data_IF_636880415940
#
_entry.id   IF_636880415940
#
_cell.length_a   1.000
_cell.length_b   1.000
_cell.length_c   1.000
_cell.angle_alpha   90.00
_cell.angle_beta   90.00
_cell.angle_gamma   90.00
#
_symmetry.space_group_name_H-M   'P 1'
#
loop_
_entity.id
_entity.type
_entity.pdbx_description
1 polymer ?
#
# COMPACT_ATOMS: atom_id res chain seq x y z
N UNK A 1 10.21 23.65 -39.03
CA UNK A 1 11.16 24.52 -38.28
C UNK A 1 10.74 25.43 -37.58
N UNK A 2 10.73 24.83 -36.10
CA UNK A 2 10.37 26.09 -34.95
C UNK A 2 10.66 24.81 -33.60
N UNK A 3 12.11 24.36 -33.78
CA UNK A 3 12.12 23.82 -32.60
C UNK A 3 11.66 25.37 -31.09
N UNK A 4 11.54 24.72 -30.03
CA UNK A 4 11.69 26.20 -28.93
C UNK A 4 10.74 25.00 -27.96
N UNK A 5 11.41 24.10 -27.09
CA UNK A 5 12.39 24.35 -26.05
C UNK A 5 11.76 24.30 -24.69
N UNK A 6 11.66 23.08 -24.33
CA UNK A 6 10.92 23.43 -22.60
C UNK A 6 10.59 22.08 -22.38
N UNK A 7 11.72 21.01 -21.55
CA UNK A 7 11.27 19.92 -21.14
C UNK A 7 10.35 19.76 -19.95
N UNK A 8 9.26 19.34 -20.68
CA UNK A 8 7.91 19.04 -19.56
C UNK A 8 7.94 18.13 -19.14
N UNK A 9 8.80 18.02 -17.91
CA UNK A 9 8.81 16.38 -17.03
C UNK A 9 7.08 15.63 -17.26
N UNK A 10 7.36 15.11 -18.05
CA UNK A 10 6.43 13.64 -17.77
C UNK A 10 6.18 12.45 -16.89
N UNK A 11 5.60 13.28 -16.05
CA UNK A 11 5.34 12.65 -14.73
C UNK A 11 3.32 13.05 -14.09
N UNK A 12 3.02 11.79 -13.93
CA UNK A 12 1.64 11.91 -13.15
C UNK A 12 1.10 12.81 -12.46
N UNK A 13 2.25 14.09 -12.21
CA UNK A 13 1.43 14.83 -11.33
C UNK A 13 1.51 16.14 -12.58
N UNK A 14 1.56 16.66 -13.70
CA UNK A 14 1.65 17.46 -14.46
C UNK A 14 0.35 18.42 -14.60
N UNK A 15 -0.69 17.96 -14.42
CA UNK A 15 -1.92 18.82 -13.82
C UNK A 15 -2.06 19.40 -12.58
N UNK A 16 -0.82 19.07 -11.39
CA UNK A 16 -1.29 20.14 -10.65
C UNK A 16 -1.12 21.75 -10.50
N UNK A 17 -2.12 22.23 -10.12
CA UNK A 17 -2.19 24.00 -9.77
C UNK A 17 -1.32 23.82 -8.43
N UNK A 18 -1.10 25.19 -9.00
CA UNK A 18 0.02 25.74 -7.39
C UNK A 18 -1.12 25.36 -6.10
N UNK A 19 -2.25 25.39 -6.23
CA UNK A 19 -3.43 25.20 -5.09
C UNK A 19 -3.11 23.79 -5.21
N UNK A 20 -3.09 22.50 -5.61
CA UNK A 20 -3.13 21.44 -5.38
C UNK A 20 -1.67 21.09 -5.03
N UNK A 21 -0.49 21.54 -5.28
CA UNK A 21 0.49 21.50 -4.63
C UNK A 21 0.80 21.95 -3.25
N UNK A 22 -0.11 22.89 -2.95
CA UNK A 22 -0.05 23.06 -1.35
C UNK A 22 -0.91 22.16 -0.63
N UNK A 23 -1.98 21.52 -1.24
CA UNK A 23 -2.97 20.68 -0.40
C UNK A 23 -1.74 19.48 -0.54
N UNK A 24 -1.21 18.96 -1.38
CA UNK A 24 -0.21 17.98 -1.44
C UNK A 24 0.25 18.06 -0.34
N UNK A 25 1.58 19.44 -0.06
CA UNK A 25 2.35 19.74 1.11
C UNK A 25 2.00 19.53 1.92
N UNK A 26 0.41 19.99 2.49
CA UNK A 26 -0.13 19.77 3.87
C UNK A 26 -0.85 18.10 3.83
N UNK A 27 -0.96 17.26 2.84
CA UNK A 27 -1.54 16.30 3.07
C UNK A 27 -0.41 15.46 3.12
N UNK A 28 0.91 15.54 3.07
CA UNK A 28 2.44 14.94 3.18
C UNK A 28 2.46 15.19 4.18
N UNK A 29 2.75 16.41 5.18
CA UNK A 29 2.80 16.34 6.53
C UNK A 29 1.57 16.08 7.43
N UNK A 30 0.55 15.85 6.88
CA UNK A 30 -0.67 14.89 7.67
C UNK A 30 -0.02 12.91 7.74
N UNK A 31 0.15 12.91 6.34
CA UNK A 31 0.94 11.44 6.46
C UNK A 31 2.06 11.34 6.90
N UNK A 32 3.10 12.08 7.55
CA UNK A 32 4.06 12.25 8.45
C UNK A 32 3.60 12.06 9.89
N UNK A 33 2.41 12.83 10.23
CA UNK A 33 1.97 12.50 11.49
C UNK A 33 0.94 11.64 11.92
N UNK A 34 0.38 10.95 10.57
CA UNK A 34 -0.59 9.72 10.78
C UNK A 34 0.74 8.33 11.42
N UNK A 35 1.74 8.49 10.46
CA UNK A 35 2.76 7.59 10.65
C UNK A 35 3.67 7.72 11.98
N UNK A 36 3.40 8.82 12.66
CA UNK A 36 3.83 8.82 14.28
C UNK A 36 3.10 8.27 14.84
N UNK A 37 1.69 7.73 15.12
CA UNK A 37 0.67 7.36 15.72
C UNK A 37 1.17 5.75 16.29
N UNK A 38 1.33 5.12 15.93
CA UNK A 38 2.22 3.81 16.51
C UNK A 38 3.53 4.25 17.48
N UNK A 39 4.43 4.61 17.07
CA UNK A 39 5.66 4.88 18.55
C UNK A 39 5.39 5.96 19.41
N UNK A 40 4.49 6.84 19.22
CA UNK A 40 3.62 8.05 20.12
C UNK A 40 2.81 7.62 21.18
N UNK A 41 2.08 6.58 20.56
CA UNK A 41 1.28 5.77 21.62
C UNK A 41 1.68 4.64 22.29
N UNK A 42 2.77 3.65 21.62
CA UNK A 42 3.59 2.99 22.43
C UNK A 42 4.89 3.58 23.44
N UNK A 43 5.38 5.08 23.12
CA UNK A 43 5.85 6.00 24.20
C UNK A 43 5.07 6.04 25.45
N UNK A 44 3.93 6.82 25.41
CA UNK A 44 2.80 6.81 26.09
C UNK A 44 2.43 5.43 27.24
N UNK A 45 2.72 4.68 26.67
CA UNK A 45 2.48 3.16 27.41
C UNK A 45 3.14 2.81 27.64
N UNK A 46 4.51 2.87 27.30
CA UNK A 46 6.08 3.01 27.96
C UNK A 46 6.18 3.39 29.43
N UNK A 47 5.60 4.60 29.75
CA UNK A 47 6.11 5.33 30.63
C UNK A 47 5.01 4.88 31.86
N UNK A 48 3.65 4.00 31.56
CA UNK A 48 2.86 3.73 32.04
C UNK A 48 3.16 2.16 32.32
N UNK A 49 4.41 1.19 31.71
CA UNK A 49 4.22 -0.39 31.85
C UNK A 49 5.35 0.24 33.09
N UNK A 50 6.33 1.38 32.81
CA UNK A 50 6.85 2.08 33.84
C UNK A 50 6.92 1.63 35.24
N UNK A 51 5.72 2.86 35.63
CA UNK A 51 5.58 2.68 36.66
C UNK A 51 4.93 1.58 37.42
N UNK A 52 3.70 0.76 36.55
CA UNK A 52 3.48 -0.31 37.25
C UNK A 52 4.43 -1.50 37.46
N UNK A 53 5.19 -1.36 37.09
CA UNK A 53 6.71 -2.36 36.97
C UNK A 53 7.28 -2.09 37.92
N UNK A 54 7.24 -0.73 38.97
CA UNK A 54 7.90 0.14 39.75
C UNK A 54 7.22 -0.45 41.07
N UNK A 55 7.94 -1.26 41.99
CA UNK A 55 7.39 -2.18 43.09
C UNK A 55 6.88 -0.98 44.12
N UNK A 56 7.33 0.48 44.39
CA UNK A 56 7.68 1.14 45.47
C UNK A 56 6.27 1.94 44.98
N UNK A 57 6.12 2.75 43.77
CA UNK A 57 5.09 2.86 43.19
C UNK A 57 3.59 2.35 43.75
N UNK A 58 3.02 3.45 44.46
CA UNK A 58 1.71 3.35 44.62
C UNK A 58 0.90 4.00 43.39
N UNK A 59 0.43 2.86 42.34
CA UNK A 59 -0.67 3.83 41.38
C UNK A 59 -1.83 4.26 42.56
N UNK A 60 -1.92 5.94 42.04
CA UNK A 60 -3.05 6.25 42.37
C UNK A 60 -4.03 6.98 41.02
N UNK A 61 -5.14 7.06 41.43
CA UNK A 61 -6.00 7.37 40.13
C UNK A 61 -5.64 9.18 39.36
N UNK A 62 -4.87 9.49 40.09
CA UNK A 62 -4.08 10.89 39.32
C UNK A 62 -3.00 10.74 38.67
N UNK A 63 -2.77 9.63 38.80
CA UNK A 63 -1.46 8.88 37.71
C UNK A 63 -2.28 8.13 36.72
N UNK A 64 -2.99 7.45 36.52
CA UNK A 64 -3.69 6.71 35.67
C UNK A 64 -4.73 8.37 34.77
N UNK A 65 -5.47 9.13 35.81
CA UNK A 65 -6.07 10.53 34.58
C UNK A 65 -4.69 11.16 34.07
N UNK A 66 -3.38 11.31 34.58
CA UNK A 66 -2.54 12.08 34.11
C UNK A 66 -2.16 11.84 32.47
N UNK A 67 -2.08 9.80 32.35
CA UNK A 67 -1.64 9.21 31.37
C UNK A 67 -3.11 8.71 30.40
N UNK A 68 -3.99 8.89 30.72
CA UNK A 68 -5.49 8.96 30.16
C UNK A 68 -5.68 10.26 29.02
N UNK A 69 -5.32 11.52 30.22
CA UNK A 69 -5.30 12.16 28.79
C UNK A 69 -4.04 12.68 28.10
N UNK A 70 -3.03 12.57 28.03
CA UNK A 70 -1.47 12.10 27.87
C UNK A 70 -2.33 11.05 26.12
N UNK A 71 -2.97 10.25 26.41
CA UNK A 71 -3.34 9.20 25.71
C UNK A 71 -4.17 9.80 24.76
N UNK A 72 -5.47 10.75 25.30
CA UNK A 72 -5.80 11.40 24.85
C UNK A 72 -5.69 12.85 24.01
N UNK A 73 -4.61 13.48 24.27
CA UNK A 73 -4.01 14.48 23.56
C UNK A 73 -3.01 14.08 22.66
N UNK A 74 -2.59 12.52 22.21
CA UNK A 74 -1.65 11.76 21.61
C UNK A 74 -2.75 11.69 20.72
N UNK A 75 -4.30 11.32 21.00
CA UNK A 75 -5.12 10.74 20.08
C UNK A 75 -6.17 12.04 18.92
N UNK A 76 -6.25 12.54 19.62
CA UNK A 76 -6.28 14.51 19.30
C UNK A 76 -5.34 14.74 17.75
N UNK A 77 -3.90 14.65 18.18
CA UNK A 77 -3.27 15.23 17.63
C UNK A 77 -2.76 14.24 16.16
N UNK A 78 -3.11 12.81 16.40
CA UNK A 78 -3.04 11.60 15.40
C UNK A 78 -4.41 12.17 14.65
N UNK A 79 -5.19 11.80 14.98
CA UNK A 79 -6.88 12.08 14.75
C UNK A 79 -7.01 13.43 13.81
N UNK A 80 -6.11 14.07 14.00
CA UNK A 80 -6.37 15.50 13.39
C UNK A 80 -5.26 15.52 11.66
N UNK A 81 -4.57 14.78 12.12
CA UNK A 81 -3.14 14.73 11.23
C UNK A 81 -3.58 13.76 10.07
N UNK A 82 -4.43 12.93 10.42
CA UNK A 82 -4.96 11.68 9.47
C UNK A 82 -6.25 11.98 8.87
N UNK A 83 -6.90 13.17 9.64
CA UNK A 83 -7.70 13.90 8.77
C UNK A 83 -7.70 15.23 8.00
N UNK A 84 -6.77 15.36 8.32
CA UNK A 84 -6.04 16.46 7.08
C UNK A 84 -5.23 15.91 5.93
N UNK A 85 -4.90 14.92 6.26
CA UNK A 85 -4.35 13.73 5.00
C UNK A 85 -5.15 13.83 4.17
N UNK A 86 -6.03 12.60 4.79
CA UNK A 86 -7.30 11.94 3.89
C UNK A 86 -8.07 13.19 3.17
N UNK A 87 -8.56 14.26 3.60
CA UNK A 87 -8.93 15.15 3.23
C UNK A 87 -8.12 16.14 2.17
N UNK A 88 -7.09 16.26 2.35
CA UNK A 88 -6.25 16.70 1.20
C UNK A 88 -5.92 16.03 0.01
N UNK A 89 -5.74 14.91 0.26
CA UNK A 89 -5.51 13.94 -0.42
C UNK A 89 -6.39 13.29 -1.57
N UNK A 90 -7.56 13.26 -0.32
CA UNK A 90 -8.82 12.79 -1.73
C UNK A 90 -9.42 14.21 -2.30
N UNK A 91 -9.29 15.37 -2.03
CA UNK A 91 -9.51 16.43 -2.72
C UNK A 91 -8.40 16.45 -3.92
N UNK A 92 -7.33 16.23 -3.64
CA UNK A 92 -6.32 16.67 -4.92
C UNK A 92 -6.52 15.12 -5.93
N UNK A 93 -6.85 14.39 -5.31
CA UNK A 93 -7.24 13.24 -6.39
C UNK A 93 -8.07 13.48 -6.91
N UNK A 94 -9.48 13.91 -6.68
CA UNK A 94 -10.62 14.33 -7.04
C UNK A 94 -10.51 15.06 -7.97
N UNK A 95 -9.88 16.51 -7.88
CA UNK A 95 -9.37 17.65 -8.94
C UNK A 95 -9.09 17.10 -9.98
N UNK A 96 -7.40 16.58 -9.72
CA UNK A 96 -6.39 15.80 -10.54
C UNK A 96 -6.81 14.89 -12.04
N UNK A 97 -7.63 13.63 -11.17
CA UNK A 97 -8.22 13.31 -12.35
C UNK A 97 -9.86 13.73 -13.20
N UNK A 98 -10.55 14.67 -12.46
CA UNK A 98 -11.60 15.38 -12.63
C UNK A 98 -11.06 15.63 -14.23
N UNK A 99 -10.04 16.51 -14.14
CA UNK A 99 -9.42 17.24 -15.26
C UNK A 99 -8.79 16.24 -16.01
N UNK A 100 -8.25 14.98 -15.92
CA UNK A 100 -7.59 14.35 -16.68
C UNK A 100 -8.53 13.44 -17.31
N UNK A 101 -9.78 13.59 -16.78
CA UNK A 101 -11.24 12.68 -17.83
C UNK A 101 -11.45 14.01 -18.76
N UNK A 102 -11.63 15.10 -18.39
CA UNK A 102 -11.93 16.10 -19.12
C UNK A 102 -11.00 16.90 -20.39
N UNK A 103 -9.35 16.88 -20.31
CA UNK A 103 -8.57 16.98 -21.33
C UNK A 103 -8.50 15.53 -22.02
N UNK A 104 -8.71 14.64 -21.87
CA UNK A 104 -8.56 13.48 -22.27
C UNK A 104 -9.97 13.41 -23.44
N UNK A 105 -10.98 13.24 -22.80
CA UNK A 105 -12.50 13.65 -23.24
C UNK A 105 -12.55 14.48 -24.76
N UNK A 106 -11.86 15.94 -24.17
CA UNK A 106 -11.78 16.99 -25.19
C UNK A 106 -10.19 16.22 -26.39
N UNK A 107 -9.64 15.82 -25.66
CA UNK A 107 -8.59 15.43 -26.78
C UNK A 107 -9.06 14.44 -27.70
N UNK A 108 -9.87 13.56 -27.58
CA UNK A 108 -10.24 12.42 -27.86
C UNK A 108 -11.37 12.84 -28.85
N UNK A 109 -12.47 13.73 -28.67
CA UNK A 109 -13.07 14.39 -29.59
C UNK A 109 -12.68 15.57 -30.67
N UNK A 110 -11.41 15.61 -30.56
CA UNK A 110 -10.68 16.73 -31.99
C UNK A 110 -9.89 15.63 -32.74
N UNK A 111 -9.87 14.29 -32.56
CA UNK A 111 -9.04 12.99 -33.22
C UNK A 111 -10.14 13.27 -34.62
N UNK A 112 -9.19 13.06 -36.16
CA UNK A 112 -10.25 12.56 -37.50
C UNK A 112 -10.23 11.49 -37.34
N UNK A 113 -11.54 11.54 -38.31
CA UNK A 113 -12.45 9.82 -38.10
C UNK A 113 -11.30 8.83 -38.47
N UNK A 114 -10.14 9.09 -39.15
CA UNK A 114 -9.14 7.88 -39.18
C UNK A 114 -8.33 7.40 -37.92
N UNK A 115 -8.73 7.86 -37.00
CA UNK A 115 -8.24 7.55 -35.43
C UNK A 115 -9.13 6.79 -34.95
N UNK A 116 -10.58 6.98 -35.38
CA UNK A 116 -11.72 5.93 -34.99
C UNK A 116 -12.08 4.67 -35.73
N UNK A 117 -11.26 4.93 -37.06
CA UNK A 117 -10.85 3.63 -38.21
C UNK A 117 -9.78 3.10 -37.92
N UNK A 118 -9.00 3.32 -37.14
CA UNK A 118 -8.02 2.11 -36.83
C UNK A 118 -8.34 1.58 -35.54
N UNK A 119 -9.03 0.54 -36.43
CA UNK A 119 -9.61 -0.55 -35.15
C UNK A 119 -8.11 -1.71 -34.97
N UNK A 120 -7.50 -1.54 -34.01
CA UNK A 120 -6.86 -2.39 -33.07
C UNK A 120 -7.70 -3.48 -33.02
N UNK A 121 -7.98 -4.82 -34.24
CA UNK A 121 -8.33 -5.77 -33.95
C UNK A 121 -9.36 -6.11 -32.40
N UNK A 122 -10.70 -5.87 -32.31
CA UNK A 122 -11.43 -6.51 -31.29
C UNK A 122 -11.83 -5.54 -30.46
N UNK A 123 -11.65 -4.46 -30.06
CA UNK A 123 -12.16 -3.25 -29.64
C UNK A 123 -12.56 -1.80 -29.89
N UNK A 124 -13.94 -1.69 -30.28
CA UNK A 124 -13.88 -0.01 -30.65
C UNK A 124 -13.28 0.70 -29.98
N UNK A 125 -12.88 1.66 -30.87
CA UNK A 125 -12.05 2.96 -30.26
C UNK A 125 -12.74 3.74 -29.11
N UNK A 126 -14.09 3.57 -29.07
CA UNK A 126 -15.05 4.31 -28.29
C UNK A 126 -14.78 3.47 -27.33
N UNK A 127 -15.05 2.21 -27.33
CA UNK A 127 -14.88 1.02 -26.03
C UNK A 127 -13.48 1.61 -25.34
N UNK A 128 -12.32 1.19 -25.77
CA UNK A 128 -11.41 2.09 -24.96
C UNK A 128 -11.25 3.07 -24.30
N UNK A 129 -12.09 4.51 -25.26
CA UNK A 129 -11.97 5.74 -24.99
C UNK A 129 -13.11 5.87 -23.37
N UNK A 130 -14.13 5.00 -23.12
CA UNK A 130 -14.95 4.67 -22.45
C UNK A 130 -14.20 4.04 -21.46
N UNK A 131 -13.48 2.69 -21.81
CA UNK A 131 -12.86 2.39 -20.48
C UNK A 131 -11.62 3.14 -19.44
N UNK A 132 -11.16 3.52 -20.74
CA UNK A 132 -9.75 4.84 -20.24
C UNK A 132 -10.49 6.08 -18.75
N UNK A 133 -11.52 6.05 -19.69
CA UNK A 133 -11.93 7.74 -18.90
C UNK A 133 -13.02 6.95 -17.68
N UNK A 134 -13.41 6.06 -17.55
CA UNK A 134 -13.63 5.45 -16.09
C UNK A 134 -12.62 4.56 -15.17
N UNK A 135 -12.15 3.40 -15.94
CA UNK A 135 -11.09 2.64 -15.14
C UNK A 135 -9.81 2.73 -15.04
N UNK A 136 -9.39 3.09 -15.77
CA UNK A 136 -8.07 3.85 -15.35
C UNK A 136 -8.07 5.05 -14.81
N UNK A 137 -8.31 6.36 -14.88
CA UNK A 137 -8.89 7.35 -14.05
C UNK A 137 -9.46 7.10 -12.54
N UNK A 138 -10.32 5.86 -12.79
CA UNK A 138 -10.39 5.76 -11.18
C UNK A 138 -9.28 5.29 -10.66
N UNK A 139 -8.65 3.80 -11.22
CA UNK A 139 -7.60 3.71 -10.75
C UNK A 139 -6.27 4.62 -10.03
N UNK A 140 -6.27 5.93 -11.34
CA UNK A 140 -5.40 7.02 -11.03
C UNK A 140 -5.79 7.39 -9.62
N UNK A 141 -6.90 7.60 -9.53
CA UNK A 141 -7.58 8.62 -8.39
C UNK A 141 -7.29 7.66 -6.74
N UNK A 142 -7.21 6.64 -7.15
CA UNK A 142 -7.47 5.49 -5.66
C UNK A 142 -5.52 5.72 -5.63
N UNK A 143 -5.30 5.78 -6.71
CA UNK A 143 -3.36 5.69 -6.24
C UNK A 143 -2.84 7.40 -5.82
N UNK A 144 -3.54 8.07 -6.44
CA UNK A 144 -2.90 9.45 -5.60
C UNK A 144 -3.80 10.03 -4.29
N UNK A 145 -4.96 9.30 -4.31
CA UNK A 145 -5.91 9.68 -3.23
C UNK A 145 -5.53 8.83 -1.65
N UNK A 146 -5.15 8.13 -1.96
CA UNK A 146 -4.97 6.53 -0.93
C UNK A 146 -3.46 5.77 -1.24
N UNK A 147 -3.04 5.18 -2.17
CA UNK A 147 -1.61 4.23 -2.53
C UNK A 147 -0.74 5.50 -2.32
N UNK A 148 -0.52 6.31 -2.67
CA UNK A 148 1.05 7.58 -2.54
C UNK A 148 0.89 7.98 -0.60
N UNK A 149 -0.21 8.59 -0.28
CA UNK A 149 -0.08 8.61 1.29
C UNK A 149 0.23 7.80 2.16
N UNK A 150 -0.68 6.65 1.86
CA UNK A 150 -0.64 5.43 2.71
C UNK A 150 1.20 4.87 2.86
N UNK A 151 1.67 4.83 1.33
CA UNK A 151 3.52 4.36 1.16
C UNK A 151 4.39 5.63 2.10
N UNK A 152 3.31 7.04 2.01
CA UNK A 152 4.37 7.73 2.95
C UNK A 152 4.30 8.06 4.67
N UNK A 153 2.98 7.54 4.95
CA UNK A 153 2.35 7.31 6.19
C UNK A 153 3.72 5.76 6.81
N UNK A 154 3.45 4.53 5.77
CA UNK A 154 4.52 3.58 5.91
C UNK A 154 5.95 4.08 6.09
N UNK A 155 6.40 4.37 4.95
CA UNK A 155 7.80 5.35 5.30
C UNK A 155 8.56 6.20 6.41
N UNK A 156 7.06 6.90 7.04
CA UNK A 156 7.30 8.23 7.81
C UNK A 156 7.29 6.71 9.30
N UNK A 157 6.55 5.65 9.58
CA UNK A 157 6.32 4.84 10.53
C UNK A 157 7.49 4.53 10.84
N UNK A 158 7.76 3.73 9.89
CA UNK A 158 9.40 3.02 9.59
C UNK A 158 10.57 3.83 10.60
N UNK A 159 10.80 4.70 9.58
CA UNK A 159 11.93 6.05 10.52
C UNK A 159 11.68 6.15 12.18
N UNK A 160 10.09 6.71 12.35
CA UNK A 160 9.75 6.61 13.43
C UNK A 160 10.01 6.02 14.61
N UNK A 161 9.14 4.69 14.27
CA UNK A 161 9.48 3.40 15.11
C UNK A 161 10.75 3.11 15.18
N UNK A 162 12.01 3.08 14.13
CA UNK A 162 13.29 2.72 14.72
C UNK A 162 14.08 3.79 15.65
N UNK A 163 13.38 5.41 15.13
CA UNK A 163 14.31 6.49 15.97
C UNK A 163 14.17 6.43 17.57
N UNK A 164 12.65 6.10 17.71
CA UNK A 164 11.77 6.07 18.91
C UNK A 164 12.74 4.52 19.94
N UNK A 165 12.60 3.38 18.82
CA UNK A 165 13.34 2.04 19.92
C UNK A 165 14.74 2.92 20.03
N UNK A 166 15.38 3.32 19.41
CA UNK A 166 17.10 3.67 19.45
C UNK A 166 17.31 4.79 20.48
N UNK A 167 15.86 5.68 20.90
CA UNK A 167 15.90 6.95 21.88
C UNK A 167 15.56 6.02 23.18
N UNK A 168 14.49 4.66 23.35
CA UNK A 168 14.36 4.14 24.49
C UNK A 168 15.77 3.26 24.79
N UNK A 169 15.91 1.95 23.91
CA UNK A 169 16.62 1.37 24.48
C UNK A 169 17.97 0.27 22.74
N UNK A 170 19.15 1.32 22.92
CA UNK A 170 20.00 1.38 21.53
C UNK A 170 20.10 -0.41 21.44
N UNK A 171 20.18 -0.66 22.99
CA UNK A 171 20.99 -2.57 23.15
C UNK A 171 20.32 -3.45 22.33
N UNK A 172 18.41 -3.00 22.94
CA UNK A 172 17.64 -4.10 21.93
C UNK A 172 17.60 -3.90 20.78
N UNK A 173 17.53 -2.54 20.57
CA UNK A 173 16.89 -2.13 18.90
C UNK A 173 18.71 -2.60 17.93
N UNK A 174 19.44 -2.51 18.51
CA UNK A 174 20.70 -2.98 17.78
C UNK A 174 20.56 -4.77 17.68
N UNK A 175 20.16 -6.02 19.23
CA UNK A 175 19.88 -6.62 18.82
C UNK A 175 18.64 -7.53 17.79
N UNK A 176 17.59 -6.50 17.63
CA UNK A 176 16.67 -6.22 17.04
C UNK A 176 16.86 -6.26 15.61
N UNK A 177 17.47 -5.07 15.28
CA UNK A 177 17.60 -4.87 13.98
C UNK A 177 17.80 -5.93 12.89
N UNK A 178 18.65 -6.88 12.64
CA UNK A 178 18.61 -7.96 11.91
C UNK A 178 17.49 -8.50 11.55
N UNK A 179 16.58 -8.84 12.73
CA UNK A 179 15.05 -9.13 12.47
C UNK A 179 14.46 -8.39 11.50
N UNK A 180 14.26 -7.06 11.75
CA UNK A 180 13.44 -6.39 10.72
C UNK A 180 13.99 -6.65 9.52
N UNK A 181 15.03 -6.69 9.21
CA UNK A 181 15.97 -6.51 7.76
C UNK A 181 15.66 -7.88 7.13
N UNK A 182 15.39 -8.83 8.07
CA UNK A 182 14.85 -9.74 7.62
C UNK A 182 13.76 -10.15 7.49
N UNK A 183 12.90 -9.62 7.67
CA UNK A 183 11.60 -9.33 7.34
C UNK A 183 10.97 -8.35 5.64
N UNK A 184 12.17 -7.36 5.63
CA UNK A 184 12.20 -6.52 4.18
C UNK A 184 12.64 -7.77 3.50
N UNK A 185 13.79 -8.25 3.27
CA UNK A 185 14.02 -8.78 1.96
C UNK A 185 13.47 -10.00 1.22
N UNK A 186 12.66 -10.97 2.29
CA UNK A 186 11.69 -11.45 1.43
C UNK A 186 10.55 -10.90 1.14
N UNK A 187 9.85 -9.69 1.85
CA UNK A 187 9.09 -8.46 1.29
C UNK A 187 8.89 -8.22 0.06
N UNK A 188 10.47 -7.70 -0.30
CA UNK A 188 10.92 -7.34 -1.77
C UNK A 188 11.00 -8.40 -2.70
N UNK A 189 11.11 -9.43 -2.36
CA UNK A 189 11.73 -10.69 -2.95
C UNK A 189 10.42 -11.11 -3.60
N UNK A 190 9.58 -11.74 -2.63
CA UNK A 190 8.49 -12.28 -3.16
C UNK A 190 7.74 -11.71 -3.62
N UNK A 191 7.48 -10.38 -2.91
CA UNK A 191 6.80 -9.25 -4.43
C UNK A 191 6.64 -8.82 -5.36
N UNK A 192 7.80 -9.02 -5.98
CA UNK A 192 7.96 -9.02 -7.53
C UNK A 192 8.11 -10.16 -8.13
N UNK A 193 8.18 -11.31 -7.24
CA UNK A 193 7.83 -12.71 -8.42
C UNK A 193 6.60 -13.07 -8.45
N UNK A 194 5.59 -12.51 -7.20
CA UNK A 194 4.13 -12.36 -6.91
C UNK A 194 3.57 -11.66 -7.82
N UNK A 195 4.12 -9.88 -8.27
CA UNK A 195 3.46 -9.39 -9.40
C UNK A 195 3.73 -10.09 -10.51
N UNK A 196 5.15 -10.50 -10.90
CA UNK A 196 5.23 -11.35 -12.37
C UNK A 196 4.36 -12.31 -12.62
N UNK A 197 4.05 -13.21 -11.59
CA UNK A 197 2.91 -14.27 -12.18
C UNK A 197 1.38 -13.78 -12.18
N UNK A 198 1.22 -12.76 -11.31
CA UNK A 198 0.26 -12.10 -11.77
C UNK A 198 -0.27 -11.16 -12.86
N UNK A 199 0.67 -10.41 -13.16
CA UNK A 199 0.66 -10.23 -14.92
C UNK A 199 0.80 -11.28 -15.53
N UNK A 200 1.06 -12.15 -15.71
CA UNK A 200 1.03 -13.48 -16.25
C UNK A 200 -0.31 -14.56 -16.18
N UNK A 201 -0.96 -14.28 -15.17
CA UNK A 201 -2.82 -14.60 -14.63
C UNK A 201 -3.35 -13.88 -15.57
N UNK A 202 -2.91 -12.66 -15.68
CA UNK A 202 -3.84 -11.18 -16.15
C UNK A 202 -4.22 -11.75 -17.55
N UNK A 203 -2.74 -11.61 -18.23
CA UNK A 203 -2.09 -11.63 -19.45
C UNK A 203 -3.16 -13.36 -20.42
N UNK A 204 -2.79 -14.13 -19.64
CA UNK A 204 -3.48 -15.88 -19.98
C UNK A 204 -5.26 -15.66 -20.25
N UNK A 205 -5.39 -15.12 -18.98
CA UNK A 205 -6.62 -14.77 -18.52
C UNK A 205 -7.30 -13.59 -19.94
N UNK A 206 -6.93 -12.56 -20.29
CA UNK A 206 -7.32 -11.81 -20.96
C UNK A 206 -7.47 -12.89 -22.53
N UNK A 207 -6.32 -14.41 -22.84
CA UNK A 207 -6.73 -14.80 -24.39
C UNK A 207 -7.80 -15.54 -24.33
N UNK A 208 -7.96 -16.03 -23.09
CA UNK A 208 -9.63 -16.64 -22.60
C UNK A 208 -10.74 -15.82 -22.82
N UNK A 209 -10.51 -14.67 -22.36
CA UNK A 209 -11.81 -13.16 -22.66
C UNK A 209 -11.79 -13.13 -24.44
N UNK A 210 -10.71 -13.07 -25.00
CA UNK A 210 -10.39 -12.88 -26.66
C UNK A 210 -11.59 -13.97 -27.02
N UNK A 211 -11.60 -15.04 -26.76
CA UNK A 211 -11.93 -16.92 -27.33
C UNK A 211 -13.47 -16.29 -27.00
N UNK A 212 -14.01 -16.27 -25.69
CA UNK A 212 -15.70 -15.67 -25.31
C UNK A 212 -15.82 -14.56 -25.99
N UNK A 213 -15.59 -13.67 -25.92
CA UNK A 213 -15.83 -12.46 -26.46
C UNK A 213 -16.27 -12.79 -28.17
N UNK A 214 -15.30 -12.99 -29.06
CA UNK A 214 -15.37 -13.45 -30.20
C UNK A 214 -16.64 -14.28 -30.78
N UNK A 215 -16.67 -15.45 -29.77
CA UNK A 215 -17.81 -16.43 -29.71
C UNK A 215 -19.43 -15.71 -29.57
N UNK A 216 -19.17 -15.09 -28.27
CA UNK A 216 -20.47 -14.26 -27.82
C UNK A 216 -21.14 -13.11 -29.04
N UNK A 217 -20.01 -12.14 -29.64
CA UNK A 217 -19.55 -11.49 -30.59
C UNK A 217 -20.27 -12.02 -32.17
N UNK A 218 -20.44 -13.21 -32.51
CA UNK A 218 -20.65 -14.13 -33.62
C UNK A 218 -21.81 -15.46 -33.75
N UNK A 219 -22.23 -15.12 -32.34
CA UNK A 219 -23.25 -16.29 -31.51
C UNK A 219 -23.84 -17.23 -32.90
N UNK A 220 -24.12 -15.98 -34.08
CA UNK A 220 -25.05 -17.11 -34.70
C UNK A 220 -24.45 -17.82 -35.95
N UNK A 221 -23.19 -17.03 -35.98
CA UNK A 221 -22.47 -18.07 -36.62
C UNK A 221 -21.76 -19.45 -36.18
N UNK A 222 -21.26 -19.29 -34.83
CA UNK A 222 -20.82 -20.41 -34.33
C UNK A 222 -22.41 -21.44 -34.18
N UNK A 223 -23.23 -21.05 -33.65
CA UNK A 223 -24.36 -22.09 -33.76
C UNK A 223 -24.90 -22.20 -35.52
N UNK A 224 -24.77 -21.48 -36.05
CA UNK A 224 -25.07 -22.14 -37.82
C UNK A 224 -23.76 -23.31 -38.52
N UNK A 225 -22.50 -23.00 -37.62
CA UNK A 225 -21.65 -24.05 -38.02
C UNK A 225 -21.91 -25.36 -36.44
N UNK A 226 -22.45 -25.29 -35.88
CA UNK A 226 -22.18 -26.33 -34.75
C UNK A 226 -21.04 -26.28 -33.81
N UNK A 227 -20.44 -25.73 -34.05
CA UNK A 227 -19.15 -24.93 -33.22
C UNK A 227 -19.13 -24.99 -31.70
N UNK A 228 -20.33 -24.94 -31.03
CA UNK A 228 -20.49 -24.46 -29.66
C UNK A 228 -19.75 -25.40 -28.89
N UNK A 229 -19.47 -26.72 -29.06
CA UNK A 229 -18.63 -27.63 -27.96
C UNK A 229 -16.93 -27.66 -28.56
N UNK A 230 -16.70 -26.83 -29.94
CA UNK A 230 -15.69 -26.43 -29.54
C UNK A 230 -14.71 -25.37 -29.29
N UNK A 231 -15.72 -24.20 -29.87
CA UNK A 231 -15.29 -23.21 -28.78
C UNK A 231 -15.18 -23.00 -27.15
N UNK A 232 -16.34 -23.87 -27.08
CA UNK A 232 -16.42 -24.13 -25.34
C UNK A 232 -14.88 -25.30 -24.88
N UNK A 233 -14.59 -25.98 -25.73
CA UNK A 233 -13.16 -26.75 -25.66
C UNK A 233 -11.71 -25.66 -25.95
N UNK A 234 -11.84 -25.04 -26.85
CA UNK A 234 -10.79 -24.02 -26.39
C UNK A 234 -10.82 -22.63 -25.80
N UNK A 235 -12.26 -22.69 -25.15
CA UNK A 235 -12.23 -21.48 -23.87
C UNK A 235 -11.59 -22.59 -22.74
N UNK A 236 -12.45 -23.31 -22.40
CA UNK A 236 -11.78 -24.46 -21.35
C UNK A 236 -10.13 -24.47 -21.22
N UNK A 237 -9.55 -25.05 -22.55
CA UNK A 237 -7.93 -25.10 -22.80
C UNK A 237 -7.08 -24.00 -22.28
N UNK A 238 -7.60 -22.80 -22.63
CA UNK A 238 -7.49 -21.57 -22.77
C UNK A 238 -6.74 -20.79 -20.96
N UNK A 239 -8.17 -21.36 -20.26
CA UNK A 239 -8.50 -20.87 -18.50
C UNK A 239 -7.48 -22.12 -18.23
N UNK A 240 -7.23 -23.48 -18.59
CA UNK A 240 -5.93 -24.62 -17.59
C UNK A 240 -4.90 -24.01 -17.45
N UNK A 241 -4.38 -23.00 -18.84
CA UNK A 241 -2.99 -22.20 -18.16
C UNK A 241 -3.18 -21.26 -17.10
N UNK A 242 -4.46 -20.05 -17.06
CA UNK A 242 -4.60 -19.49 -15.77
C UNK A 242 -5.18 -20.22 -14.70
N UNK A 243 -5.44 -21.50 -14.79
CA UNK A 243 -5.76 -22.38 -13.41
C UNK A 243 -4.04 -22.40 -12.74
N UNK A 244 -3.71 -23.38 -14.03
CA UNK A 244 -2.03 -23.95 -13.59
C UNK A 244 -0.89 -22.51 -12.64
N UNK A 245 -1.20 -21.40 -13.30
CA UNK A 245 -0.60 -19.59 -12.83
C UNK A 245 -1.56 -19.96 -11.65
N UNK A 246 -2.53 -19.82 -11.48
CA UNK A 246 -3.07 -19.75 -9.87
C UNK A 246 -2.86 -20.39 -8.72
N UNK A 247 -2.66 -21.53 -9.42
CA UNK A 247 -2.27 -22.77 -8.33
C UNK A 247 -0.76 -22.62 -7.73
N UNK A 248 -0.14 -21.76 -8.82
CA UNK A 248 1.32 -21.54 -8.23
C UNK A 248 1.32 -20.46 -7.96
N UNK A 249 0.46 -19.18 -8.05
CA UNK A 249 0.56 -18.34 -7.15
C UNK A 249 -0.05 -18.39 -5.58
N UNK A 250 -0.76 -19.29 -5.19
CA UNK A 250 -1.54 -19.67 -4.37
C UNK A 250 -0.55 -20.05 -3.47
N UNK A 251 0.28 -21.05 -3.54
CA UNK A 251 0.69 -21.72 -3.21
C UNK A 251 2.38 -20.61 -2.64
N UNK A 252 2.67 -20.04 -3.66
CA UNK A 252 4.00 -18.98 -3.43
C UNK A 252 3.16 -17.86 -2.05
N UNK A 253 1.98 -17.02 -2.38
CA UNK A 253 1.15 -16.49 -0.97
C UNK A 253 1.66 -17.33 0.18
N UNK A 254 0.63 -18.45 -0.19
CA UNK A 254 0.62 -19.27 1.19
C UNK A 254 2.10 -19.50 1.58
N UNK A 255 3.16 -19.75 1.10
CA UNK A 255 4.21 -19.94 1.45
C UNK A 255 5.14 -18.54 2.47
N UNK A 256 4.66 -17.35 1.80
CA UNK A 256 4.88 -15.71 1.97
C UNK A 256 4.34 -16.09 3.13
N UNK A 257 2.95 -16.18 3.31
CA UNK A 257 2.39 -15.86 4.83
C UNK A 257 2.52 -17.23 5.70
N UNK A 258 3.06 -18.44 5.22
CA UNK A 258 3.51 -19.32 6.05
C UNK A 258 4.87 -18.65 6.92
N UNK A 259 5.90 -18.16 5.89
CA UNK A 259 7.16 -17.98 6.10
C UNK A 259 6.93 -16.34 7.19
N UNK A 260 6.23 -15.59 7.27
CA UNK A 260 5.68 -14.66 8.26
C UNK A 260 5.30 -15.24 10.05
N UNK A 261 5.72 -16.15 10.38
CA UNK A 261 5.29 -17.23 11.43
C UNK A 261 6.54 -17.00 11.95
N UNK A 262 7.81 -16.67 11.10
CA UNK A 262 8.84 -16.43 12.18
C UNK A 262 9.36 -15.39 12.91
N UNK A 263 8.15 -14.23 12.75
CA UNK A 263 7.58 -13.04 13.91
C UNK A 263 7.47 -13.57 15.22
N UNK A 264 7.16 -15.10 15.57
CA UNK A 264 6.79 -15.41 16.75
C UNK A 264 8.74 -15.84 17.45
N UNK A 265 9.18 -15.91 16.32
CA UNK A 265 10.67 -16.26 17.21
C UNK A 265 11.02 -15.01 17.27
N UNK A 266 11.04 -13.81 16.88
CA UNK A 266 11.60 -12.55 16.77
C UNK A 266 11.04 -12.04 18.11
N UNK A 267 10.18 -12.29 18.69
CA UNK A 267 8.98 -11.70 19.55
C UNK A 267 9.71 -12.83 21.38
N UNK A 268 9.96 -14.12 20.68
CA UNK A 268 10.70 -14.99 22.17
C UNK A 268 12.04 -14.63 22.18
N UNK A 269 12.92 -13.92 20.97
CA UNK A 269 14.26 -13.72 21.63
C UNK A 269 14.53 -12.33 22.03
N UNK A 270 13.31 -11.38 21.30
CA UNK A 270 13.18 -10.20 22.31
C UNK A 270 12.59 -10.05 23.85
N UNK A 271 12.03 -11.01 24.14
CA UNK A 271 11.57 -11.55 25.52
C UNK A 271 12.99 -11.54 26.11
N UNK A 272 13.40 -12.73 25.64
CA UNK A 272 14.82 -13.67 26.64
C UNK A 272 15.93 -12.22 26.44
N UNK A 273 16.00 -11.53 25.31
CA UNK A 273 17.12 -10.54 25.15
C UNK A 273 16.55 -9.16 26.66
N UNK A 274 15.32 -9.32 26.47
CA UNK A 274 14.84 -7.93 27.27
C UNK A 274 15.00 -7.91 28.44
N UNK A 275 14.48 -9.25 28.44
CA UNK A 275 14.62 -9.90 30.39
C UNK A 275 15.81 -10.24 30.43
N UNK A 276 17.18 -10.51 30.15
CA UNK A 276 18.39 -10.52 30.58
C UNK A 276 18.84 -8.83 30.70
N UNK A 277 18.32 -8.15 29.89
CA UNK A 277 18.59 -6.10 29.90
C UNK A 277 18.33 -5.41 31.22
N UNK A 278 16.87 -5.91 31.56
CA UNK A 278 16.26 -5.52 32.65
C UNK A 278 17.06 -6.38 34.32
N UNK A 279 17.12 -7.07 33.93
CA UNK A 279 17.97 -8.30 35.26
C UNK A 279 19.93 -7.58 35.19
N UNK A 280 20.24 -7.57 34.30
CA UNK A 280 21.57 -7.27 34.71
C UNK A 280 22.25 -6.07 34.40
N UNK A 281 21.39 -5.28 33.21
CA UNK A 281 21.29 -3.73 33.44
C UNK A 281 20.74 -3.06 33.97
N UNK A 282 19.66 -2.97 34.75
CA UNK A 282 18.43 -2.56 35.73
C UNK A 282 18.12 -1.23 34.49
N UNK A 283 17.60 -1.76 33.02
CA UNK A 283 16.94 -0.93 32.12
C UNK A 283 15.40 -1.39 32.57
N UNK A 284 14.65 0.30 32.27
CA UNK A 284 13.32 -0.03 32.60
C UNK A 284 12.95 -0.78 31.43
N UNK A 285 11.68 -1.62 31.99
CA UNK A 285 11.35 -3.00 31.50
C UNK A 285 9.79 -2.40 30.49
N UNK A 286 9.36 -1.32 30.35
CA UNK A 286 8.45 -0.23 29.66
C UNK A 286 9.00 -0.29 28.47
N UNK A 287 10.37 0.54 28.49
CA UNK A 287 11.46 1.20 27.53
C UNK A 287 11.88 0.05 26.90
N UNK A 288 12.26 -1.12 27.12
CA UNK A 288 12.79 -2.30 26.32
C UNK A 288 11.94 -3.04 25.95
N UNK A 289 10.90 -3.35 26.41
CA UNK A 289 9.43 -4.16 25.56
C UNK A 289 8.97 -2.83 24.37
N UNK A 290 8.76 -1.49 24.42
CA UNK A 290 8.26 -0.82 23.85
C UNK A 290 8.87 -0.13 22.73
N UNK A 291 10.77 -0.52 22.75
CA UNK A 291 11.90 -0.33 22.11
C UNK A 291 11.80 -1.72 21.26
N UNK A 292 11.69 -2.78 21.70
CA UNK A 292 10.93 -4.10 20.72
C UNK A 292 9.82 -4.24 19.74
N UNK A 293 9.08 -3.79 20.21
CA UNK A 293 7.72 -3.97 19.46
C UNK A 293 7.83 -2.70 18.13
N UNK A 294 8.36 -1.24 18.89
CA UNK A 294 8.75 -0.59 17.76
C UNK A 294 9.48 -0.80 16.54
N UNK A 295 10.60 -1.95 16.57
CA UNK A 295 11.59 -2.40 15.61
C UNK A 295 10.86 -3.57 14.85
N UNK A 296 10.01 -3.86 15.51
CA UNK A 296 8.99 -5.18 14.76
C UNK A 296 7.71 -4.80 13.74
N UNK A 297 7.11 -3.89 14.38
CA UNK A 297 5.64 -2.99 13.93
C UNK A 297 6.56 -2.21 12.53
N UNK A 298 7.58 -1.24 12.78
CA UNK A 298 8.71 -0.82 11.94
C UNK A 298 8.83 -1.70 10.90
N UNK A 299 9.33 -3.06 10.94
CA UNK A 299 9.42 -3.35 10.00
C UNK A 299 8.21 -4.42 9.26
N UNK A 300 7.16 -4.42 9.70
CA UNK A 300 6.13 -5.14 8.89
C UNK A 300 5.44 -4.12 7.87
#
# INVERSE_FOLDING_TARGET
MEESGGDKKDGLFRYAEGYDKLLMFFGTLGSIGDGLQIPLMMYVLSDVINIYGNRDAKVTNSTVDKYSLRLLYVAILVGLSAFVEGLCWARTAERQTSRMRLEYLKSVLKQDVAFFDTQEAGSSTTYQVVSTISADSNTIQITIGEKIPNCIAYLSSFFFCHAFAFALSWRLTLAALPFSVMFLVPALGFGKHMMDVAMAMVASYGTAGSIAEQAISSIRTVYSYVGENQTLYQFSKALQKTMELGIKQGLARGLMLGSMGIIYVSWAFQAWVGSLLVTKHNEKGGDVFVAGFNVLMGGL
#
